data_IF_566668187112
#
_entry.id   IF_566668187112
#
_cell.length_a   1.000
_cell.length_b   1.000
_cell.length_c   1.000
_cell.angle_alpha   90.00
_cell.angle_beta   90.00
_cell.angle_gamma   90.00
#
_symmetry.space_group_name_H-M   'P 1'
#
loop_
_entity.id
_entity.type
_entity.pdbx_description
1 polymer ?
#
# COMPACT_ATOMS: atom_id res chain seq x y z
N UNK A 1 21.69 -1.61 3.13
CA UNK A 1 21.00 -2.23 4.04
C UNK A 1 19.87 -3.04 3.74
N UNK A 2 19.19 -3.99 4.57
CA UNK A 2 18.54 -4.83 4.15
C UNK A 2 16.95 -4.08 4.47
N UNK A 3 15.78 -4.41 3.20
CA UNK A 3 14.84 -3.36 3.09
C UNK A 3 13.50 -4.06 3.42
N UNK A 4 13.15 -3.60 4.76
CA UNK A 4 11.88 -3.81 5.27
C UNK A 4 10.57 -3.41 4.51
N UNK A 5 9.85 -4.45 4.17
CA UNK A 5 8.36 -4.11 3.54
C UNK A 5 7.08 -4.74 4.54
N UNK A 6 5.92 -3.96 4.51
CA UNK A 6 4.94 -4.83 4.72
C UNK A 6 3.62 -4.60 3.90
N UNK A 7 3.22 -5.81 3.27
CA UNK A 7 2.41 -5.78 2.44
C UNK A 7 1.00 -6.24 3.08
N UNK A 8 0.17 -5.21 2.76
CA UNK A 8 -1.04 -4.96 3.32
C UNK A 8 -2.40 -5.59 2.14
N UNK A 9 -2.77 -7.11 2.63
CA UNK A 9 -3.77 -7.35 1.74
C UNK A 9 -5.28 -7.08 2.44
N UNK A 10 -6.09 -6.71 1.94
CA UNK A 10 -7.38 -5.89 2.67
C UNK A 10 -8.46 -5.53 1.23
N UNK A 11 -9.55 -6.06 1.41
CA UNK A 11 -11.00 -5.51 0.51
C UNK A 11 -11.46 -4.32 1.16
N UNK A 12 -10.77 -3.24 2.42
CA UNK A 12 -11.84 -2.25 3.20
C UNK A 12 -11.33 -1.32 3.01
N UNK A 13 -12.10 0.05 2.77
CA UNK A 13 -11.20 0.78 2.42
C UNK A 13 -11.26 1.97 2.97
N UNK A 14 -12.08 1.85 4.06
CA UNK A 14 -11.94 2.72 5.22
C UNK A 14 -12.34 2.56 6.51
N UNK A 15 -11.45 1.51 6.78
CA UNK A 15 -11.29 0.44 8.48
C UNK A 15 -11.56 1.62 9.27
N UNK A 16 -11.34 2.93 9.62
CA UNK A 16 -11.49 3.44 10.93
C UNK A 16 -12.62 4.72 10.17
N UNK A 17 -13.23 4.80 9.25
CA UNK A 17 -14.41 5.95 9.11
C UNK A 17 -15.32 6.56 10.51
N UNK A 18 -15.45 5.69 11.19
CA UNK A 18 -16.41 5.38 12.61
C UNK A 18 -15.51 6.33 13.89
N UNK A 19 -14.52 6.66 13.44
CA UNK A 19 -13.35 7.08 14.69
C UNK A 19 -11.97 7.26 14.31
N UNK A 20 -12.33 8.87 14.20
CA UNK A 20 -11.22 9.41 13.80
C UNK A 20 -9.83 9.57 14.52
N UNK A 21 -10.19 9.12 16.16
CA UNK A 21 -9.11 8.57 16.65
C UNK A 21 -8.13 7.83 16.34
N UNK A 22 -8.33 6.73 15.92
CA UNK A 22 -7.98 5.33 15.36
C UNK A 22 -7.31 5.85 13.88
N UNK A 23 -8.44 6.49 12.78
CA UNK A 23 -8.11 7.03 11.89
C UNK A 23 -6.35 8.28 12.25
N UNK A 24 -6.93 9.13 12.43
CA UNK A 24 -4.81 9.64 13.12
C UNK A 24 -4.04 9.12 13.46
N UNK A 25 -4.23 7.85 14.67
CA UNK A 25 -3.08 7.21 15.29
C UNK A 25 -2.59 6.05 13.95
N UNK A 26 -3.27 5.82 13.74
CA UNK A 26 -2.69 4.82 12.27
C UNK A 26 -1.94 5.82 10.98
N UNK A 27 -1.79 6.64 10.58
CA UNK A 27 -1.78 7.47 9.78
C UNK A 27 -0.51 8.32 10.27
N UNK A 28 -0.21 8.63 11.86
CA UNK A 28 1.16 8.94 12.24
C UNK A 28 1.73 7.79 12.24
N UNK A 29 1.28 6.48 12.92
CA UNK A 29 2.03 4.95 13.19
C UNK A 29 3.19 4.81 11.20
N UNK A 30 2.24 5.03 10.56
CA UNK A 30 2.38 4.57 8.72
C UNK A 30 3.67 5.88 8.66
N UNK A 31 3.56 7.46 9.07
CA UNK A 31 4.84 7.74 8.95
C UNK A 31 6.11 7.56 9.75
N UNK A 32 5.67 7.17 11.53
CA UNK A 32 7.12 6.49 11.83
C UNK A 32 7.56 5.29 10.93
N UNK A 33 6.84 4.54 10.60
CA UNK A 33 7.17 3.22 9.77
C UNK A 33 7.98 4.05 8.70
N UNK A 34 7.42 4.67 8.14
CA UNK A 34 8.14 5.20 6.30
C UNK A 34 9.20 5.86 7.19
N UNK A 35 9.50 6.33 8.63
CA UNK A 35 11.13 7.56 8.77
C UNK A 35 11.80 6.49 9.58
N UNK A 36 11.59 4.78 10.07
CA UNK A 36 12.52 4.45 10.10
C UNK A 36 12.80 3.14 8.88
N UNK A 37 12.63 3.51 8.01
CA UNK A 37 12.44 2.66 6.33
C UNK A 37 11.64 1.21 6.02
N UNK A 38 10.79 1.46 6.71
CA UNK A 38 9.71 0.43 6.31
C UNK A 38 8.82 0.80 5.63
N UNK A 39 8.40 0.12 4.57
CA UNK A 39 7.77 0.56 3.59
C UNK A 39 6.24 -0.16 3.55
N UNK A 40 4.90 0.34 3.48
CA UNK A 40 4.07 -0.11 3.42
C UNK A 40 2.98 -0.13 1.93
N UNK A 41 2.98 -1.20 1.64
CA UNK A 41 2.72 -2.09 0.33
C UNK A 41 0.94 -2.12 0.49
N UNK A 42 0.12 -1.22 -0.28
CA UNK A 42 -1.13 -1.92 -0.02
C UNK A 42 -1.58 -2.93 -1.66
N UNK A 43 -2.17 -3.87 -1.11
CA UNK A 43 -2.63 -5.13 -2.10
C UNK A 43 -4.31 -4.85 -2.01
N UNK A 44 -4.79 -4.09 -2.41
CA UNK A 44 -6.23 -4.06 -2.37
C UNK A 44 -6.53 -5.04 -3.07
N UNK A 45 -8.13 -5.57 -2.95
CA UNK A 45 -8.44 -6.68 -3.21
C UNK A 45 -9.86 -6.02 -3.56
N UNK A 46 -10.93 -6.48 -5.00
CA UNK A 46 -12.29 -6.08 -4.82
C UNK A 46 -12.57 -5.91 -3.77
N UNK A 47 -13.74 -5.07 -3.85
CA UNK A 47 -14.54 -4.52 -2.76
C UNK A 47 -16.16 -4.26 -3.93
N UNK A 48 -16.99 -4.62 -3.43
CA UNK A 48 -18.57 -4.31 -3.90
C UNK A 48 -18.70 -3.07 -3.78
N UNK A 49 -18.50 -2.26 -5.01
CA UNK A 49 -19.09 -0.78 -5.24
C UNK A 49 -17.16 0.16 -5.36
N UNK A 50 -16.49 -0.61 -5.73
CA UNK A 50 -15.18 -0.47 -6.00
C UNK A 50 -14.32 -0.30 -4.29
N UNK A 51 -12.60 0.14 -4.93
CA UNK A 51 -12.23 0.39 -3.59
C UNK A 51 -11.68 1.64 -3.58
N UNK A 52 -11.62 2.51 -2.96
CA UNK A 52 -10.98 3.54 -3.03
C UNK A 52 -9.81 4.37 -2.13
N UNK A 53 -9.25 3.92 -2.43
CA UNK A 53 -7.86 4.29 -2.01
C UNK A 53 -7.66 5.68 -1.23
N UNK A 54 -8.37 6.79 -1.68
CA UNK A 54 -8.47 8.34 -1.39
C UNK A 54 -9.11 8.49 -0.33
N UNK A 55 -10.17 7.95 0.15
CA UNK A 55 -10.85 7.66 1.79
C UNK A 55 -9.21 7.49 2.60
N UNK A 56 -8.53 6.84 2.59
CA UNK A 56 -7.97 6.26 4.14
C UNK A 56 -6.59 6.14 3.87
N UNK A 57 -6.06 5.29 2.57
CA UNK A 57 -4.63 4.34 2.63
C UNK A 57 -3.81 5.28 2.28
N UNK A 58 -4.56 6.80 0.99
CA UNK A 58 -3.58 7.48 0.15
C UNK A 58 -2.20 8.40 1.33
N UNK A 59 -2.56 8.63 2.49
CA UNK A 59 -1.63 8.85 3.38
C UNK A 59 -0.87 7.72 4.19
N UNK A 60 -0.89 6.72 4.15
CA UNK A 60 -0.82 5.66 4.69
C UNK A 60 0.88 4.65 3.89
N UNK A 61 0.10 4.75 2.26
CA UNK A 61 1.06 4.03 1.57
C UNK A 61 2.34 4.75 1.13
N UNK A 62 3.31 3.90 1.20
CA UNK A 62 4.82 4.47 0.75
C UNK A 62 4.89 5.05 -0.79
N UNK A 63 4.58 6.15 -1.43
CA UNK A 63 5.06 6.16 -2.33
C UNK A 63 6.41 6.42 -2.51
N UNK A 64 6.87 6.00 -3.32
CA UNK A 64 8.60 5.57 -3.84
C UNK A 64 8.49 7.01 -4.50
N UNK A 65 10.03 7.59 -4.12
CA UNK A 65 10.28 9.01 -5.30
C UNK A 65 10.24 8.51 -6.93
N UNK A 66 10.80 7.38 -7.06
CA UNK A 66 10.83 6.85 -8.35
C UNK A 66 9.78 6.47 -9.02
N UNK A 67 8.18 6.39 -7.90
CA UNK A 67 7.09 5.80 -8.64
C UNK A 67 6.19 7.07 -8.75
N UNK A 68 7.00 8.18 -9.71
CA UNK A 68 6.54 8.79 -10.26
C UNK A 68 5.71 8.59 -11.66
N UNK A 69 5.72 7.02 -11.58
CA UNK A 69 5.10 6.84 -12.86
C UNK A 69 3.28 5.80 -12.55
N UNK A 70 3.09 6.51 -11.38
CA UNK A 70 1.52 6.66 -11.12
C UNK A 70 0.82 5.55 -11.33
N UNK A 71 1.52 4.10 -11.36
CA UNK A 71 0.70 2.91 -11.17
C UNK A 71 0.02 2.52 -9.87
N UNK A 72 -1.19 3.62 -9.42
CA UNK A 72 -2.01 2.82 -8.64
C UNK A 72 -2.38 1.45 -9.10
N UNK A 73 -2.14 0.41 -9.00
CA UNK A 73 -2.95 -0.21 -8.77
C UNK A 73 -4.01 -0.32 -9.32
N UNK A 74 -5.20 -0.82 -10.13
CA UNK A 74 -6.01 -1.24 -9.64
C UNK A 74 -6.66 -2.52 -8.66
N UNK A 75 -7.97 -2.61 -7.85
CA UNK A 75 -8.57 -3.49 -7.52
C UNK A 75 -8.38 -4.51 -7.74
N UNK A 76 -7.57 -5.93 -7.32
CA UNK A 76 -7.11 -7.39 -7.43
C UNK A 76 -8.80 -8.09 -7.46
N UNK A 77 -9.30 -8.17 -8.51
CA UNK A 77 -10.73 -9.22 -8.32
C UNK A 77 -10.36 -10.69 -9.12
N UNK A 78 -8.88 -11.19 -8.87
CA UNK A 78 -8.08 -12.16 -9.50
C UNK A 78 -6.82 -12.80 -9.28
N UNK A 79 -6.71 -13.77 -8.34
CA UNK A 79 -5.31 -14.27 -8.27
C UNK A 79 -4.17 -14.08 -8.80
N UNK A 80 -4.22 -14.08 -9.88
CA UNK A 80 -3.52 -14.01 -10.58
C UNK A 80 -3.01 -12.87 -11.08
N UNK A 81 -3.96 -11.77 -10.93
CA UNK A 81 -3.32 -10.09 -11.07
C UNK A 81 -3.42 -9.95 -9.67
N UNK A 82 -3.41 -10.58 -8.24
CA UNK A 82 -2.86 -9.95 -7.31
C UNK A 82 -1.39 -10.50 -7.17
N UNK A 83 -1.46 -11.95 -7.69
CA UNK A 83 0.04 -12.19 -7.58
C UNK A 83 1.26 -11.71 -8.46
N UNK A 84 0.75 -11.21 -9.84
CA UNK A 84 1.48 -10.41 -10.53
C UNK A 84 2.22 -9.22 -9.72
N UNK A 85 1.29 -8.52 -9.39
CA UNK A 85 1.34 -7.30 -8.52
C UNK A 85 2.45 -7.64 -6.84
N UNK A 86 2.16 -8.85 -6.33
CA UNK A 86 2.87 -8.44 -5.25
C UNK A 86 4.91 -9.06 -5.90
N UNK A 87 4.61 -9.83 -6.97
CA UNK A 87 6.23 -10.58 -7.40
C UNK A 87 6.90 -9.09 -7.91
N UNK A 88 5.90 -8.08 -8.63
CA UNK A 88 6.22 -6.39 -9.06
C UNK A 88 6.64 -6.22 -7.97
N UNK A 89 6.29 -5.84 -6.40
CA UNK A 89 6.63 -5.11 -5.22
C UNK A 89 7.66 -5.58 -4.49
N UNK A 90 7.83 -7.26 -4.82
CA UNK A 90 8.53 -7.75 -3.86
C UNK A 90 9.97 -7.64 -4.06
N UNK A 91 10.57 -7.74 -5.59
CA UNK A 91 12.12 -7.38 -5.88
C UNK A 91 12.32 -6.09 -6.04
N UNK A 92 13.31 -5.55 -5.79
CA UNK A 92 13.58 -3.87 -6.08
C UNK A 92 14.30 -4.10 -7.52
N UNK A 93 14.62 -3.01 -8.40
CA UNK A 93 14.82 -3.00 -9.78
C UNK A 93 16.89 -3.32 -8.98
N UNK A 94 17.62 -4.33 -9.89
CA UNK A 94 18.98 -4.60 -9.68
C UNK A 94 19.75 -3.75 -10.77
N UNK A 95 20.48 -2.40 -11.14
CA UNK A 95 21.32 -2.82 -12.14
C UNK A 95 22.26 -3.80 -12.39
N UNK A 96 22.08 -4.23 -13.70
CA UNK A 96 23.49 -4.95 -14.32
C UNK A 96 24.75 -4.46 -14.08
N UNK A 97 25.69 -4.61 -12.78
CA UNK A 97 27.02 -4.16 -13.17
C UNK A 97 27.80 -5.15 -13.82
#
# INVERSE_FOLDING_TARGET
>A
MSHKRIMLFTNEDDPHGNDSAKASRARTKASDLRDTGVFVDLMHLKKRGGFDVSLFYRDIISTAEDDSLGVHFEESSKLEDLLRKVRAKENRKRVLS
#
